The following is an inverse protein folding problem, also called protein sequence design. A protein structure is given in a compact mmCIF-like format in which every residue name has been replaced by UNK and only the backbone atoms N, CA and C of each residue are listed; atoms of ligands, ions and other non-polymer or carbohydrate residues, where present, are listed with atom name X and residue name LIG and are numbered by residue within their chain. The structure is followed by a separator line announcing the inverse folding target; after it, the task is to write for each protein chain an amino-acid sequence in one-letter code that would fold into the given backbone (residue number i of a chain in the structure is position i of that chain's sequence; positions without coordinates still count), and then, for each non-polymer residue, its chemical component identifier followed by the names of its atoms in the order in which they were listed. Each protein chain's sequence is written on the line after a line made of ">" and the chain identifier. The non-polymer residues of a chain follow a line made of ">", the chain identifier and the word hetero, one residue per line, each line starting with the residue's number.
data_IF_022731940788
#
_entry.id   IF_022731940788
#
_cell.length_a   1.000
_cell.length_b   1.000
_cell.length_c   1.000
_cell.angle_alpha   90.00
_cell.angle_beta   90.00
_cell.angle_gamma   90.00
#
_symmetry.space_group_name_H-M   'P 1'
#
loop_
_entity.id
_entity.type
_entity.pdbx_description
1 polymer ?
#
# COMPACT_ATOMS: atom_id res chain seq x y z
N UNK A 1 -5.46 28.46 5.02
CA UNK A 1 -5.16 28.43 6.50
C UNK A 1 -3.54 28.60 6.91
N UNK A 2 -4.01 29.16 8.28
CA UNK A 2 -2.57 29.22 9.17
C UNK A 2 -1.47 28.29 9.00
N UNK A 3 -2.19 27.31 8.68
CA UNK A 3 -1.03 25.88 8.28
C UNK A 3 -0.31 25.62 7.04
N UNK A 4 -0.68 26.78 6.35
CA UNK A 4 -0.75 26.59 5.05
C UNK A 4 -1.45 26.06 3.83
N UNK A 5 -2.20 25.39 4.19
CA UNK A 5 -3.42 24.55 3.47
C UNK A 5 -3.85 25.18 2.77
N UNK A 6 -4.10 25.01 1.53
CA UNK A 6 -4.64 25.85 0.31
C UNK A 6 -5.59 24.49 -0.61
N UNK A 7 -6.50 25.35 -0.92
CA UNK A 7 -7.48 24.85 -2.10
C UNK A 7 -8.09 25.80 -2.94
N UNK A 8 -7.82 25.23 -3.71
CA UNK A 8 -7.16 25.72 -5.75
C UNK A 8 -8.87 25.16 -6.12
N UNK A 9 -9.97 25.96 -7.05
CA UNK A 9 -10.89 25.21 -7.71
C UNK A 9 -11.62 25.82 -8.41
N UNK A 10 -12.25 25.64 -9.47
CA UNK A 10 -12.69 27.02 -10.53
C UNK A 10 -13.93 27.14 -10.24
N UNK A 11 -14.85 26.45 -9.18
CA UNK A 11 -15.85 27.02 -8.21
C UNK A 11 -15.94 26.42 -6.89
N UNK A 12 -16.55 27.67 -6.40
CA UNK A 12 -16.88 27.24 -4.66
C UNK A 12 -18.39 27.61 -4.29
N UNK A 13 -18.68 27.10 -3.17
CA UNK A 13 -19.87 27.34 -2.51
C UNK A 13 -19.36 27.59 -1.00
N UNK A 14 -19.97 28.10 -0.06
CA UNK A 14 -19.71 28.97 0.77
C UNK A 14 -21.30 28.38 1.88
N UNK A 15 -21.53 27.63 2.85
CA UNK A 15 -22.50 27.45 3.62
C UNK A 15 -22.81 28.28 4.94
N UNK A 16 -23.20 29.76 5.23
CA UNK A 16 -22.50 30.21 6.18
C UNK A 16 -23.25 29.17 7.55
N UNK A 17 -24.56 28.91 7.59
CA UNK A 17 -24.99 28.27 8.71
C UNK A 17 -24.34 26.87 9.55
N UNK A 18 -24.19 26.12 8.02
CA UNK A 18 -23.18 24.78 8.69
C UNK A 18 -21.73 25.17 8.38
N UNK A 19 -20.92 26.50 8.53
CA UNK A 19 -19.56 26.95 8.00
C UNK A 19 -19.09 25.36 7.56
N UNK A 20 -19.50 25.32 6.18
CA UNK A 20 -19.11 24.24 5.17
C UNK A 20 -18.80 25.38 3.86
N UNK A 21 -17.47 24.68 2.92
CA UNK A 21 -17.24 25.02 2.13
C UNK A 21 -17.21 23.89 0.73
N UNK A 22 -17.99 23.81 -0.31
CA UNK A 22 -17.74 23.02 -1.14
C UNK A 22 -17.50 23.58 -2.65
N UNK A 23 -16.35 22.50 -2.87
CA UNK A 23 -15.63 23.18 -4.22
C UNK A 23 -16.38 22.18 -5.65
N UNK A 24 -16.20 22.10 -6.67
CA UNK A 24 -16.52 21.82 -7.72
C UNK A 24 -15.78 22.14 -9.43
N UNK A 25 -15.63 20.78 -9.49
CA UNK A 25 -14.28 20.96 -10.86
C UNK A 25 -12.95 20.82 -10.28
N UNK A 26 -12.12 20.37 -10.95
CA UNK A 26 -10.55 20.70 -10.65
C UNK A 26 -10.11 21.21 -9.33
N UNK A 27 -10.87 20.60 -8.62
CA UNK A 27 -10.44 20.98 -7.07
C UNK A 27 -9.15 20.35 -6.77
N UNK A 28 -8.06 21.69 -6.18
CA UNK A 28 -7.03 20.51 -5.75
C UNK A 28 -6.73 21.05 -4.11
N UNK A 29 -6.63 20.35 -3.62
CA UNK A 29 -6.12 20.65 -2.05
C UNK A 29 -4.59 20.29 -1.76
N UNK A 30 -3.83 21.21 -1.59
CA UNK A 30 -2.52 20.99 -1.00
C UNK A 30 -2.18 21.50 0.82
N UNK A 31 -1.69 20.23 1.37
CA UNK A 31 -1.77 20.23 2.94
C UNK A 31 -0.16 19.54 3.26
N UNK A 32 -0.15 20.02 4.49
CA UNK A 32 1.41 19.60 5.17
C UNK A 32 2.74 19.71 4.20
N UNK A 33 2.40 21.20 3.53
CA UNK A 33 3.20 21.33 2.84
C UNK A 33 3.29 21.00 1.52
N UNK A 34 3.23 19.25 1.28
CA UNK A 34 3.77 18.86 -0.11
C UNK A 34 2.67 17.19 0.09
N UNK A 35 1.78 17.46 0.64
CA UNK A 35 0.86 16.71 0.24
C UNK A 35 -0.04 17.68 -1.11
N UNK A 36 -0.35 16.39 -2.12
CA UNK A 36 -1.39 17.41 -3.13
C UNK A 36 -2.43 16.43 -3.20
N UNK A 37 -3.64 16.73 -3.45
CA UNK A 37 -5.00 15.68 -3.43
C UNK A 37 -5.72 16.47 -4.58
N UNK A 38 -5.93 15.88 -5.26
CA UNK A 38 -7.41 16.29 -6.53
C UNK A 38 -8.41 15.13 -6.42
N UNK A 39 -9.50 16.04 -7.36
CA UNK A 39 -10.85 15.86 -7.01
C UNK A 39 -11.69 16.60 -7.39
N UNK A 40 -12.75 16.05 -7.98
CA UNK A 40 -13.83 17.04 -8.71
C UNK A 40 -14.70 17.81 -7.67
N UNK A 41 -14.71 17.28 -6.10
CA UNK A 41 -15.48 17.93 -5.21
C UNK A 41 -15.15 17.57 -4.40
N UNK A 42 -15.08 18.71 -3.46
CA UNK A 42 -13.88 18.39 -2.16
C UNK A 42 -15.25 19.23 -1.44
N UNK A 43 -15.64 18.54 -0.09
CA UNK A 43 -16.41 19.51 1.60
C UNK A 43 -15.07 19.74 2.17
N UNK A 44 -14.85 21.00 2.76
CA UNK A 44 -13.89 21.37 3.73
C UNK A 44 -15.18 21.91 5.22
N UNK A 45 -15.30 21.08 5.93
CA UNK A 45 -16.52 21.66 7.31
C UNK A 45 -15.30 22.30 8.06
N UNK A 46 -15.27 23.57 8.18
CA UNK A 46 -14.58 24.16 9.51
C UNK A 46 -14.58 24.26 10.94
N UNK A 47 -16.06 23.55 11.28
CA UNK A 47 -16.67 23.74 12.52
C UNK A 47 -15.61 22.49 12.96
N UNK A 48 -15.59 21.24 12.36
CA UNK A 48 -15.30 20.07 12.76
C UNK A 48 -13.63 19.72 12.11
N UNK A 49 -13.35 20.45 11.24
CA UNK A 49 -11.75 20.66 10.67
C UNK A 49 -11.22 19.24 9.81
N UNK A 50 -12.92 19.26 9.39
CA UNK A 50 -12.82 17.85 8.48
C UNK A 50 -12.95 18.39 6.69
N UNK A 51 -11.86 17.57 6.36
CA UNK A 51 -11.94 17.72 4.53
C UNK A 51 -12.07 16.53 3.50
N UNK A 52 -13.49 16.07 2.96
CA UNK A 52 -13.83 14.84 2.76
C UNK A 52 -13.77 15.08 1.13
N UNK A 53 -14.51 13.81 0.45
CA UNK A 53 -14.64 13.47 -0.60
C UNK A 53 -15.29 12.14 -1.25
N UNK A 54 -16.74 12.14 -1.52
CA UNK A 54 -17.57 10.76 -2.14
C UNK A 54 -17.00 11.10 -3.04
N UNK A 55 -16.00 11.17 -4.09
CA UNK A 55 -16.07 11.13 -5.26
C UNK A 55 -14.45 10.92 -5.16
N UNK A 56 -14.06 10.26 -6.64
CA UNK A 56 -12.97 9.40 -7.14
C UNK A 56 -11.40 10.56 -6.85
N UNK A 57 -10.79 10.22 -6.06
CA UNK A 57 -9.66 11.56 -5.77
C UNK A 57 -8.30 10.67 -5.68
N UNK A 58 -7.49 11.45 -6.45
CA UNK A 58 -6.07 11.25 -6.52
C UNK A 58 -4.89 11.85 -5.64
N UNK A 59 -4.26 11.51 -4.95
CA UNK A 59 -3.22 11.55 -3.54
C UNK A 59 -1.84 11.82 -4.12
N UNK A 60 -1.29 13.01 -4.22
CA UNK A 60 0.55 12.53 -4.38
C UNK A 60 0.53 12.69 -3.13
N UNK A 61 1.69 11.87 -2.93
CA UNK A 61 2.32 12.20 -1.60
C UNK A 61 3.78 12.95 -1.39
N UNK A 62 4.68 13.10 -0.64
CA UNK A 62 6.23 14.16 -0.65
C UNK A 62 7.19 12.71 -0.97
N UNK A 63 7.11 12.21 -1.58
CA UNK A 63 7.72 10.67 -1.76
C UNK A 63 7.60 10.85 -3.42
N UNK A 64 6.18 11.30 -3.77
CA UNK A 64 6.23 10.74 -5.30
C UNK A 64 4.69 9.19 -5.42
N UNK A 65 4.66 8.95 -4.23
CA UNK A 65 3.68 8.02 -4.54
C UNK A 65 2.37 8.23 -4.82
N UNK A 66 1.62 7.20 -5.68
CA UNK A 66 0.30 8.24 -6.36
C UNK A 66 -0.84 6.83 -5.05
N UNK A 67 -1.63 7.70 -4.42
CA UNK A 67 -2.99 7.12 -3.49
C UNK A 67 -4.05 7.74 -4.92
N UNK A 68 -4.91 6.56 -5.20
CA UNK A 68 -6.35 6.72 -5.66
C UNK A 68 -7.34 6.21 -5.07
N UNK A 69 -8.11 6.72 -4.80
CA UNK A 69 -9.57 6.47 -4.05
C UNK A 69 -11.11 6.94 -4.40
N UNK A 70 -11.48 6.52 -4.02
CA UNK A 70 -13.21 6.74 -4.17
C UNK A 70 -13.75 7.78 -3.69
N UNK A 71 -13.45 7.63 -2.08
CA UNK A 71 -13.72 8.67 -1.37
C UNK A 71 -13.03 8.57 -0.04
N UNK A 72 -12.61 9.50 0.49
CA UNK A 72 -11.75 10.01 1.51
C UNK A 72 -12.34 10.95 2.68
N UNK A 73 -11.65 11.27 3.87
CA UNK A 73 -11.95 11.92 5.51
C UNK A 73 -10.12 12.74 5.70
N UNK A 74 -9.89 13.76 5.41
CA UNK A 74 -8.68 13.72 6.02
C UNK A 74 -9.17 15.18 7.14
N UNK A 75 -8.86 13.96 8.52
CA UNK A 75 -9.18 15.17 9.71
C UNK A 75 -7.49 16.06 10.33
N UNK A 76 -7.90 17.08 9.84
CA UNK A 76 -6.87 18.24 9.98
C UNK A 76 -6.15 17.72 11.70
N UNK A 77 -7.00 18.11 12.48
CA UNK A 77 -6.63 18.33 13.91
C UNK A 77 -5.32 17.30 14.36
N UNK A 78 -6.26 15.93 13.38
CA UNK A 78 -5.34 14.65 14.06
C UNK A 78 -4.39 14.35 12.71
N UNK A 79 -4.15 15.10 11.78
CA UNK A 79 -2.94 14.82 10.75
C UNK A 79 -3.24 13.46 10.43
N UNK A 80 -4.74 13.26 10.55
CA UNK A 80 -5.62 11.51 9.52
C UNK A 80 -5.76 11.85 8.50
N UNK A 81 -5.74 11.18 7.10
CA UNK A 81 -6.28 10.37 6.54
C UNK A 81 -6.46 9.01 6.24
N UNK A 82 -8.04 9.26 6.04
CA UNK A 82 -8.88 7.94 6.15
C UNK A 82 -9.50 7.61 4.94
N UNK A 83 -9.44 6.62 4.39
CA UNK A 83 -10.36 6.21 3.20
C UNK A 83 -10.44 4.52 3.14
N UNK A 84 -12.14 4.20 2.70
CA UNK A 84 -12.69 3.00 2.47
C UNK A 84 -13.50 2.92 1.40
N UNK A 85 -13.08 1.51 0.91
CA UNK A 85 -13.58 0.96 -0.28
C UNK A 85 -12.50 0.95 -1.21
N UNK A 86 -12.64 0.82 -2.58
CA UNK A 86 -11.58 0.70 -3.44
C UNK A 86 -10.38 1.79 -3.49
N UNK A 87 -9.33 1.21 -3.04
CA UNK A 87 -8.14 1.81 -2.44
C UNK A 87 -6.31 1.26 -3.62
N UNK A 88 -5.87 2.40 -4.63
CA UNK A 88 -5.07 2.04 -5.09
C UNK A 88 -3.60 3.08 -4.41
N UNK A 89 -2.68 2.21 -4.61
CA UNK A 89 -1.68 3.25 -4.30
C UNK A 89 -0.37 2.29 -5.32
N UNK A 90 0.31 3.47 -6.02
CA UNK A 90 1.26 3.31 -6.82
C UNK A 90 2.56 3.71 -6.33
N UNK A 91 3.50 3.38 -5.63
CA UNK A 91 4.81 3.36 -5.44
C UNK A 91 5.86 4.16 -6.28
N UNK A 92 6.97 4.69 -6.06
CA UNK A 92 7.79 4.95 -6.97
C UNK A 92 9.01 3.92 -7.69
N UNK A 93 9.32 2.77 -7.04
CA UNK A 93 9.39 1.64 -7.65
C UNK A 93 8.45 0.79 -8.45
N UNK A 94 7.19 1.37 -9.00
CA UNK A 94 5.99 0.69 -9.73
C UNK A 94 5.57 -0.45 -8.76
N UNK A 95 5.39 -0.54 -7.80
CA UNK A 95 4.87 -1.32 -6.87
C UNK A 95 3.24 -1.60 -6.85
N UNK A 96 2.39 -2.09 -6.72
CA UNK A 96 1.10 -1.57 -7.04
C UNK A 96 0.04 -2.53 -5.42
N UNK A 97 -0.10 -1.30 -4.76
CA UNK A 97 -1.10 -1.78 -3.27
C UNK A 97 -2.50 -1.59 -3.34
N UNK A 98 -3.14 -2.72 -3.17
CA UNK A 98 -4.72 -2.57 -3.18
C UNK A 98 -5.31 -2.39 -1.82
N UNK A 99 -6.39 -2.21 -1.27
CA UNK A 99 -6.90 -2.21 0.28
C UNK A 99 -8.14 -1.76 0.02
N UNK A 100 -9.08 -2.60 1.39
CA UNK A 100 -10.60 -2.29 1.37
C UNK A 100 -10.67 -0.88 2.38
N UNK A 101 -9.48 -0.85 3.40
CA UNK A 101 -9.81 0.22 4.51
C UNK A 101 -8.53 1.08 4.17
N UNK A 102 -8.16 2.06 5.13
CA UNK A 102 -6.57 2.98 4.78
C UNK A 102 -6.77 4.06 5.66
N UNK A 103 -5.92 4.03 6.26
CA UNK A 103 -5.34 5.16 7.19
C UNK A 103 -4.00 5.41 7.26
N UNK A 104 -3.75 7.05 7.37
CA UNK A 104 -2.41 7.46 7.20
C UNK A 104 -2.40 8.72 8.10
N UNK A 105 -1.46 8.55 9.25
CA UNK A 105 -0.89 9.61 9.89
C UNK A 105 0.26 10.24 9.20
N UNK A 106 0.10 11.32 8.78
CA UNK A 106 0.47 12.53 7.63
C UNK A 106 1.93 12.94 8.32
N UNK A 107 1.91 13.11 9.85
CA UNK A 107 2.59 13.59 10.59
C UNK A 107 3.12 12.48 10.97
N UNK A 108 3.28 11.76 11.37
CA UNK A 108 4.17 10.70 11.75
C UNK A 108 4.39 9.86 10.67
N UNK A 109 4.12 10.03 9.74
CA UNK A 109 4.14 8.89 8.31
C UNK A 109 4.17 7.46 8.52
N UNK A 110 2.96 6.85 9.00
CA UNK A 110 2.26 6.02 9.35
C UNK A 110 1.24 5.43 8.94
N UNK A 111 1.00 4.10 8.22
CA UNK A 111 0.02 3.56 7.52
C UNK A 111 -0.53 2.28 8.09
N UNK A 112 -1.90 2.29 8.00
CA UNK A 112 -2.72 1.03 8.44
C UNK A 112 -3.69 0.84 7.32
N UNK A 113 -3.28 -0.28 6.74
CA UNK A 113 -4.82 -1.02 5.83
C UNK A 113 -5.02 -2.61 6.23
N UNK A 114 -6.07 -2.70 5.73
CA UNK A 114 -6.71 -3.90 5.87
C UNK A 114 -7.53 -4.71 4.25
N UNK A 115 -7.22 -5.22 4.22
CA UNK A 115 -7.70 -6.48 3.03
C UNK A 115 -6.43 -6.25 1.85
N UNK A 116 -5.01 -6.34 2.28
CA UNK A 116 -4.35 -5.98 1.40
C UNK A 116 -3.86 -6.65 0.18
N UNK A 117 -3.84 -6.43 -1.05
CA UNK A 117 -2.88 -7.53 -1.61
C UNK A 117 -1.78 -6.18 -2.25
N UNK A 118 -0.22 -6.83 -2.42
CA UNK A 118 0.42 -6.04 -3.33
C UNK A 118 0.89 -6.76 -4.72
N UNK A 119 1.61 -6.25 -5.16
CA UNK A 119 1.94 -6.63 -6.35
C UNK A 119 2.99 -5.77 -6.50
N UNK A 120 4.27 -6.92 -6.43
CA UNK A 120 5.29 -6.36 -6.97
C UNK A 120 5.83 -5.60 -8.11
N UNK A 121 6.85 -4.96 -8.98
CA UNK A 121 6.86 -4.56 -9.95
C UNK A 121 7.71 -5.80 -10.64
N UNK A 122 7.83 -6.41 -11.50
CA UNK A 122 8.78 -7.64 -12.20
C UNK A 122 10.19 -7.29 -12.18
N UNK A 123 10.57 -6.06 -12.49
CA UNK A 123 11.86 -5.79 -13.38
C UNK A 123 13.03 -5.68 -12.02
N UNK A 124 12.33 -4.47 -11.16
CA UNK A 124 12.50 -4.19 -9.84
C UNK A 124 12.69 -5.46 -8.44
N UNK A 125 12.06 -6.08 -8.82
CA UNK A 125 12.01 -7.90 -8.05
C UNK A 125 13.05 -8.75 -8.81
N UNK A 126 13.29 -8.73 -9.83
CA UNK A 126 14.34 -9.68 -10.52
C UNK A 126 13.90 -11.00 -11.01
N UNK A 127 12.40 -10.57 -11.68
CA UNK A 127 12.27 -12.15 -11.45
C UNK A 127 11.48 -12.19 -13.32
N UNK A 128 11.82 -13.07 -13.75
CA UNK A 128 10.84 -12.90 -15.30
C UNK A 128 9.51 -12.40 -15.55
N UNK A 129 9.73 -11.87 -16.42
CA UNK A 129 8.01 -11.59 -17.10
C UNK A 129 6.87 -12.27 -16.82
N UNK A 130 7.62 -13.50 -16.60
CA UNK A 130 5.86 -14.71 -16.52
C UNK A 130 5.76 -15.22 -15.34
N UNK A 131 6.20 -13.89 -14.35
CA UNK A 131 6.15 -14.46 -12.72
C UNK A 131 5.42 -13.16 -12.22
N UNK A 132 4.76 -13.75 -10.97
CA UNK A 132 3.37 -12.20 -10.85
C UNK A 132 3.97 -11.80 -9.10
N UNK A 133 4.94 -11.43 -8.74
CA UNK A 133 5.22 -11.67 -7.27
C UNK A 133 4.61 -10.98 -6.87
N UNK A 134 4.20 -11.48 -5.36
CA UNK A 134 2.93 -10.69 -5.25
C UNK A 134 2.42 -11.21 -3.02
N UNK A 135 2.34 -10.60 -2.24
CA UNK A 135 1.90 -10.44 -1.15
C UNK A 135 0.03 -9.99 -1.11
N UNK A 136 -0.75 -11.23 -0.01
CA UNK A 136 -1.90 -10.95 0.69
C UNK A 136 -1.86 -10.98 1.81
N UNK A 137 -2.33 -9.80 2.36
CA UNK A 137 -2.40 -10.20 3.79
C UNK A 137 -3.86 -9.44 4.37
N UNK A 138 -3.96 -10.14 5.52
CA UNK A 138 -4.97 -9.54 6.34
C UNK A 138 -4.86 -7.70 6.48
N UNK A 139 -3.72 -7.59 7.28
CA UNK A 139 -3.43 -6.31 7.79
C UNK A 139 -2.31 -5.68 7.53
N UNK A 140 -1.60 -4.40 7.04
CA UNK A 140 -0.38 -3.84 7.24
C UNK A 140 -0.21 -2.56 7.71
N UNK A 141 0.40 -2.93 8.57
CA UNK A 141 1.15 -1.80 8.96
C UNK A 141 2.51 -1.08 8.87
N UNK A 142 2.82 0.06 8.17
CA UNK A 142 3.61 1.13 7.66
C UNK A 142 4.39 1.90 8.41
N UNK A 143 5.70 1.75 9.05
CA UNK A 143 6.47 2.89 9.58
C UNK A 143 7.73 3.37 8.45
N UNK A 144 8.64 4.29 9.12
CA UNK A 144 9.20 4.97 8.00
C UNK A 144 10.36 3.74 7.85
N UNK A 145 10.39 2.81 8.96
CA UNK A 145 11.76 1.64 8.80
C UNK A 145 11.18 0.15 8.67
N UNK A 146 9.91 0.33 8.88
CA UNK A 146 9.41 -1.36 8.84
C UNK A 146 8.08 -1.66 8.61
N UNK A 147 8.10 -2.44 7.48
CA UNK A 147 6.65 -2.81 7.15
C UNK A 147 6.07 -4.26 8.26
N UNK A 148 4.57 -4.02 8.68
CA UNK A 148 4.69 -5.37 9.00
C UNK A 148 3.23 -6.10 8.26
N UNK A 149 3.09 -6.89 8.01
CA UNK A 149 1.73 -7.88 7.40
C UNK A 149 1.26 -9.08 8.79
N UNK A 150 0.37 -8.94 8.51
CA UNK A 150 -0.42 -9.95 9.54
C UNK A 150 -0.75 -11.05 8.71
N UNK A 151 -0.86 -12.27 8.90
CA UNK A 151 -1.52 -13.33 8.30
C UNK A 151 -0.96 -13.58 6.42
N UNK A 152 0.05 -13.06 6.28
CA UNK A 152 0.60 -12.76 4.83
C UNK A 152 0.60 -13.85 4.50
N UNK A 153 0.42 -13.86 2.93
CA UNK A 153 0.96 -15.42 1.68
C UNK A 153 1.46 -14.54 0.97
N UNK A 154 2.61 -15.19 0.08
CA UNK A 154 3.41 -14.83 -0.64
C UNK A 154 3.84 -15.83 -1.72
N UNK A 155 3.81 -15.24 -3.28
CA UNK A 155 4.11 -16.30 -4.15
C UNK A 155 5.03 -15.25 -5.07
N UNK A 156 5.31 -16.00 -5.96
CA UNK A 156 5.88 -15.37 -7.22
C UNK A 156 5.43 -16.20 -8.42
N UNK A 157 4.24 -17.19 -8.47
CA UNK A 157 3.62 -17.51 -9.25
C UNK A 157 2.96 -16.64 -10.27
N UNK A 158 2.08 -17.21 -11.87
CA UNK A 158 1.98 -16.45 -12.42
C UNK A 158 0.58 -16.18 -12.04
N UNK A 159 -0.47 -15.50 -11.87
CA UNK A 159 -1.65 -15.46 -11.33
C UNK A 159 -2.40 -16.41 -12.78
N UNK A 160 -3.19 -17.35 -12.66
CA UNK A 160 -4.04 -18.06 -13.78
C UNK A 160 -5.48 -18.00 -13.03
N UNK A 161 -6.41 -17.59 -14.21
CA UNK A 161 -7.63 -17.79 -13.43
C UNK A 161 -8.27 -19.36 -13.11
N UNK A 162 -9.10 -19.39 -12.05
CA UNK A 162 -9.34 -21.04 -11.56
C UNK A 162 -8.37 -21.68 -10.93
N UNK A 163 -6.98 -21.29 -10.48
CA UNK A 163 -6.22 -21.90 -10.15
C UNK A 163 -5.17 -21.35 -9.07
N UNK A 164 -5.04 -22.33 -8.52
CA UNK A 164 -4.47 -21.94 -7.14
C UNK A 164 -2.53 -21.75 -7.34
N UNK A 165 -1.51 -21.19 -6.73
CA UNK A 165 -0.48 -20.68 -7.29
C UNK A 165 0.27 -21.98 -6.80
N UNK A 166 1.25 -22.85 -7.45
CA UNK A 166 1.67 -24.21 -7.22
C UNK A 166 2.51 -24.16 -6.23
N UNK A 167 2.87 -22.88 -5.44
CA UNK A 167 3.70 -23.08 -4.06
C UNK A 167 3.03 -21.00 -3.60
N UNK A 168 3.21 -21.57 -2.67
CA UNK A 168 2.99 -20.48 -1.43
C UNK A 168 3.79 -20.10 0.02
N UNK A 169 4.01 -19.27 0.42
CA UNK A 169 4.93 -19.21 1.43
C UNK A 169 3.47 -17.98 2.54
N UNK A 170 3.31 -18.90 3.64
CA UNK A 170 1.99 -18.65 4.27
C UNK A 170 2.70 -18.19 5.32
N UNK A 171 2.65 -16.75 6.24
CA UNK A 171 3.15 -17.06 7.44
C UNK A 171 2.47 -15.99 8.19
N UNK A 172 2.23 -16.39 9.95
CA UNK A 172 1.49 -15.44 10.87
C UNK A 172 1.87 -14.22 10.96
N UNK A 173 3.04 -13.46 10.68
CA UNK A 173 3.48 -12.22 10.93
C UNK A 173 4.80 -12.40 9.23
N UNK A 174 4.81 -11.15 8.24
CA UNK A 174 5.99 -10.83 7.94
C UNK A 174 6.42 -9.42 8.27
N UNK A 175 7.62 -9.20 8.39
CA UNK A 175 8.58 -7.98 8.89
C UNK A 175 9.46 -7.72 8.02
N UNK A 176 9.11 -7.01 7.18
CA UNK A 176 10.37 -6.10 6.25
C UNK A 176 10.85 -4.91 6.71
N UNK A 177 12.18 -5.38 7.23
CA UNK A 177 12.91 -4.20 7.57
C UNK A 177 13.63 -3.27 7.11
N UNK A 178 13.82 -2.17 6.50
CA UNK A 178 14.15 -1.35 5.21
C UNK A 178 15.40 -1.00 5.61
N UNK A 179 15.91 -0.51 6.94
CA UNK A 179 17.50 -0.49 7.22
C UNK A 179 18.36 -2.05 7.13
N UNK A 180 17.78 -2.94 7.69
CA UNK A 180 18.76 -4.00 7.86
C UNK A 180 18.41 -4.45 6.38
N UNK A 181 17.57 -4.03 5.39
CA UNK A 181 17.29 -5.08 4.06
C UNK A 181 16.94 -6.54 4.25
N UNK A 182 15.97 -6.67 5.38
CA UNK A 182 16.06 -8.12 5.32
C UNK A 182 14.26 -8.40 5.99
N UNK A 183 13.73 -9.59 5.31
CA UNK A 183 12.71 -9.91 5.48
C UNK A 183 12.62 -11.05 6.55
N UNK A 184 11.75 -10.55 7.58
CA UNK A 184 11.66 -11.52 8.59
C UNK A 184 10.03 -12.54 9.01
N UNK A 185 9.94 -13.27 8.74
CA UNK A 185 8.79 -14.56 8.83
C UNK A 185 9.04 -15.50 9.78
N UNK A 186 7.51 -14.91 11.11
CA UNK A 186 7.21 -15.67 12.11
C UNK A 186 6.27 -16.93 11.59
N UNK A 187 6.22 -18.14 11.87
CA UNK A 187 5.81 -19.30 11.71
C UNK A 187 4.82 -19.79 10.60
N UNK A 188 6.08 -20.07 9.47
CA UNK A 188 5.80 -19.42 7.87
C UNK A 188 6.01 -21.27 7.71
N UNK A 189 5.05 -21.27 6.68
CA UNK A 189 4.67 -22.54 6.42
C UNK A 189 4.61 -22.78 4.92
N UNK A 190 5.66 -23.49 4.21
CA UNK A 190 5.77 -23.60 2.55
C UNK A 190 4.69 -24.20 2.21
N UNK A 191 3.76 -23.99 1.20
CA UNK A 191 2.62 -25.19 0.78
C UNK A 191 3.07 -24.83 -1.01
N UNK A 192 3.35 -26.45 -1.09
CA UNK A 192 3.12 -26.92 -2.84
C UNK A 192 1.99 -27.23 -2.91
N UNK A 193 0.68 -27.07 -4.04
CA UNK A 193 -0.11 -27.70 -4.55
C UNK A 193 -1.17 -27.16 -3.45
N UNK A 194 -1.02 -25.77 -1.99
CA UNK A 194 -1.86 -26.19 -0.55
C UNK A 194 -1.55 -27.23 -0.26
N UNK A 195 -0.56 -28.09 -0.18
CA UNK A 195 -0.55 -29.21 0.31
C UNK A 195 0.70 -28.14 1.46
N UNK A 196 1.11 -28.35 2.67
CA UNK A 196 1.81 -27.91 3.60
C UNK A 196 3.26 -28.95 3.87
N UNK A 197 4.29 -28.46 3.25
CA UNK A 197 5.64 -29.42 2.58
C UNK A 197 6.92 -28.65 4.43
N UNK A 198 6.76 -27.73 4.42
CA UNK A 198 7.38 -26.95 5.66
C UNK A 198 7.11 -26.29 6.47
N UNK A 199 7.52 -26.33 8.24
CA UNK A 199 7.25 -25.52 8.64
C UNK A 199 8.47 -24.93 9.47
N UNK A 200 8.63 -23.15 9.10
CA UNK A 200 9.66 -22.85 9.83
C UNK A 200 9.27 -22.16 11.06
N UNK A 201 9.48 -21.99 12.12
CA UNK A 201 9.20 -20.97 13.39
C UNK A 201 9.62 -19.78 13.59
N UNK A 202 10.74 -19.12 12.63
CA UNK A 202 11.15 -18.69 12.14
C UNK A 202 12.09 -18.68 11.17
N UNK A 203 12.20 -17.61 10.13
CA UNK A 203 12.60 -17.58 8.67
C UNK A 203 12.93 -16.27 8.35
N UNK A 204 13.82 -16.72 7.70
CA UNK A 204 14.41 -14.77 7.28
C UNK A 204 15.50 -15.10 6.01
N UNK A 205 15.09 -13.88 5.51
CA UNK A 205 15.93 -13.78 4.11
C UNK A 205 16.52 -12.14 3.51
N UNK A 206 17.69 -12.13 3.00
CA UNK A 206 17.82 -11.07 2.65
C UNK A 206 16.68 -10.63 1.73
N UNK A 207 16.23 -8.78 1.49
CA UNK A 207 15.63 -7.99 0.77
C UNK A 207 16.06 -8.15 -1.05
N UNK A 208 15.30 -8.60 -2.15
CA UNK A 208 15.10 -8.95 -3.38
C UNK A 208 16.62 -7.89 -3.71
N UNK A 209 16.14 -6.51 -3.53
CA UNK A 209 17.55 -5.22 -3.62
C UNK A 209 19.08 -5.76 -3.31
N UNK A 210 19.15 -6.89 -2.30
CA UNK A 210 19.95 -6.82 -2.29
C UNK A 210 20.97 -7.63 -2.98
N UNK A 211 21.95 -7.47 -3.70
CA UNK A 211 22.48 -8.18 -4.51
C UNK A 211 24.24 -9.48 -4.04
N UNK A 212 23.96 -9.43 -2.90
CA UNK A 212 24.66 -10.27 -2.43
C UNK A 212 24.70 -10.13 -1.15
N UNK A 213 24.38 -11.42 -0.26
CA UNK A 213 24.81 -11.76 1.26
C UNK A 213 24.57 -13.04 1.56
N UNK A 214 25.10 -13.30 2.62
CA UNK A 214 25.50 -15.04 2.82
C UNK A 214 24.01 -15.53 3.80
N UNK A 215 23.04 -16.16 3.12
CA UNK A 215 22.50 -16.80 4.10
C UNK A 215 21.60 -17.76 2.80
N UNK A 216 20.64 -18.15 3.60
CA UNK A 216 19.67 -19.14 3.01
C UNK A 216 19.28 -18.17 1.60
N UNK A 217 19.10 -18.28 0.52
CA UNK A 217 18.47 -17.77 -0.88
C UNK A 217 16.95 -18.54 -0.98
N UNK A 218 16.42 -17.48 -1.00
CA UNK A 218 14.56 -17.64 -1.21
C UNK A 218 14.89 -18.67 -2.35
N UNK A 219 14.27 -20.28 -2.30
CA UNK A 219 13.83 -21.28 -2.99
C UNK A 219 13.46 -20.85 -4.29
N UNK A 220 14.24 -20.76 -6.03
CA UNK A 220 13.71 -20.19 -6.50
C UNK A 220 13.70 -21.50 -7.84
N UNK A 221 12.11 -21.90 -7.75
CA UNK A 221 11.66 -22.68 -8.84
C UNK A 221 11.36 -22.52 -9.89
N UNK A 222 12.73 -22.47 -10.99
CA UNK A 222 12.61 -22.62 -12.48
C UNK A 222 12.13 -23.62 -13.35
N UNK A 223 11.16 -23.77 -13.55
CA UNK A 223 10.89 -24.65 -15.17
C UNK A 223 11.50 -24.68 -16.08
N UNK A 224 12.38 -25.56 -16.34
CA UNK A 224 13.56 -25.38 -17.15
C UNK A 224 12.59 -26.81 -18.06
N UNK A 225 11.96 -25.54 -19.45
CA UNK A 225 11.50 -26.95 -20.12
C UNK A 225 12.85 -27.40 -21.24
N UNK A 226 13.55 -27.59 -20.91
CA UNK A 226 15.03 -28.00 -21.52
C UNK A 226 15.64 -29.35 -20.93
N UNK A 227 15.17 -29.82 -20.36
CA UNK A 227 15.27 -31.39 -20.51
C UNK A 227 14.32 -32.25 -21.54
N UNK A 228 15.04 -32.06 -22.61
CA UNK A 228 14.45 -33.20 -23.59
C UNK A 228 15.11 -34.57 -23.34
#
# INVERSE_FOLDING_TARGET
>A
DIEGNTITTDKATYDKIKDIIITFNNSKLTFENNYELKSNKIFYNNIKKIISSDQNSILTDIDGNIVTVNMFQYYLEKHLFSSIGKIKIVDIDKNKYFFKELHVDTKKREMIGSDVTVLLDQENFGVSKENDPRFVANDIFVSKNKTNLSKGVFTVCQKKEGRCPPWTLQAKKIIHDSIKKTIYYEHATLKVYDMPIFYFPRFLHPDPTVKRQSGFLSPFFTNSSSLG
#
